data_IF_930303670231
#
_entry.id   IF_930303670231
#
_cell.length_a   1.000
_cell.length_b   1.000
_cell.length_c   1.000
_cell.angle_alpha   90.00
_cell.angle_beta   90.00
_cell.angle_gamma   90.00
#
_symmetry.space_group_name_H-M   'P 1'
#
loop_
_entity.id
_entity.type
_entity.pdbx_description
1 polymer ?
#
# COMPACT_ATOMS: atom_id res chain seq x y z
N UNK A 1 13.16 28.62 9.63
CA UNK A 1 12.66 29.10 11.09
C UNK A 1 13.60 27.78 11.81
N UNK A 2 14.46 27.74 13.00
CA UNK A 2 15.02 27.08 12.85
C UNK A 2 13.72 26.13 14.27
N UNK A 3 14.07 25.12 14.09
CA UNK A 3 13.03 24.01 14.70
C UNK A 3 13.36 24.31 16.14
N UNK A 4 13.17 24.74 17.83
CA UNK A 4 13.21 24.78 19.07
C UNK A 4 12.78 23.44 19.29
N UNK A 5 13.61 22.85 19.97
CA UNK A 5 13.29 21.61 21.13
C UNK A 5 12.79 22.20 21.70
N UNK A 6 11.25 21.60 22.34
CA UNK A 6 10.41 21.44 23.38
C UNK A 6 11.02 21.74 24.23
N UNK A 7 11.14 22.68 25.28
CA UNK A 7 12.19 23.08 26.00
C UNK A 7 12.11 21.36 27.38
N UNK A 8 12.52 20.91 27.74
CA UNK A 8 12.97 19.29 29.02
C UNK A 8 11.61 19.58 29.89
N UNK A 9 11.17 20.70 29.86
CA UNK A 9 10.18 21.02 31.14
C UNK A 9 8.79 21.07 30.60
N UNK A 10 8.56 20.52 29.44
CA UNK A 10 6.92 20.70 28.64
C UNK A 10 6.21 19.06 29.11
N UNK A 11 6.16 18.49 30.53
CA UNK A 11 5.18 17.74 30.89
C UNK A 11 3.82 17.53 30.74
N UNK A 12 3.35 18.59 29.85
CA UNK A 12 1.96 18.26 29.33
C UNK A 12 1.82 16.92 28.12
N UNK A 13 2.43 17.06 27.71
CA UNK A 13 2.76 16.05 26.13
C UNK A 13 2.91 14.44 27.50
N UNK A 14 3.91 14.44 28.22
CA UNK A 14 4.40 13.16 29.52
C UNK A 14 2.90 13.12 29.88
N UNK A 15 2.04 13.92 30.50
CA UNK A 15 0.99 14.05 31.56
C UNK A 15 -0.07 13.50 31.02
N UNK A 16 -0.42 13.59 29.39
CA UNK A 16 -1.55 13.46 28.95
C UNK A 16 -2.07 11.58 29.33
N UNK A 17 -2.91 11.42 30.36
CA UNK A 17 -4.01 10.43 30.64
C UNK A 17 -4.78 9.76 29.85
N UNK A 18 -4.43 10.45 28.61
CA UNK A 18 -5.46 10.15 27.46
C UNK A 18 -4.46 8.74 26.47
N UNK A 19 -3.41 8.28 26.60
CA UNK A 19 -2.58 7.87 26.10
C UNK A 19 -1.71 6.46 26.44
N UNK A 20 -1.79 6.46 27.87
CA UNK A 20 -0.69 5.49 28.32
C UNK A 20 0.64 5.31 28.51
N UNK A 21 0.93 4.07 29.33
CA UNK A 21 2.23 4.11 29.87
C UNK A 21 3.08 4.23 28.27
N UNK A 22 2.48 3.54 27.41
CA UNK A 22 3.65 2.91 26.02
C UNK A 22 3.98 4.35 25.59
N UNK A 23 3.42 4.99 25.22
CA UNK A 23 3.32 6.40 25.10
C UNK A 23 4.74 7.53 25.61
N UNK A 24 4.47 6.74 27.20
CA UNK A 24 5.42 7.49 27.85
C UNK A 24 6.99 6.85 27.64
N UNK A 25 7.12 5.54 27.81
CA UNK A 25 7.75 4.62 27.04
C UNK A 25 8.75 5.14 25.86
N UNK A 26 7.75 5.59 24.80
CA UNK A 26 8.32 6.29 23.29
C UNK A 26 8.41 7.20 23.44
N UNK A 27 8.03 8.34 23.72
CA UNK A 27 8.07 9.71 24.29
C UNK A 27 9.63 10.18 25.28
N UNK A 28 9.88 9.09 25.99
CA UNK A 28 11.08 9.11 26.83
C UNK A 28 12.44 8.66 26.14
N UNK A 29 12.29 7.72 25.15
CA UNK A 29 13.46 7.39 23.80
C UNK A 29 13.75 8.62 23.12
N UNK A 30 12.60 9.66 22.54
CA UNK A 30 12.85 10.81 21.69
C UNK A 30 13.67 11.82 22.35
N UNK A 31 13.22 11.70 24.04
CA UNK A 31 13.83 12.71 24.75
C UNK A 31 15.23 12.38 24.99
N UNK A 32 15.65 11.67 24.92
CA UNK A 32 17.25 11.19 24.97
C UNK A 32 18.37 10.71 23.84
N UNK A 33 17.23 10.98 23.03
CA UNK A 33 18.51 11.29 21.97
C UNK A 33 19.49 11.83 21.16
N UNK A 34 20.45 11.84 20.55
CA UNK A 34 20.88 13.01 20.48
C UNK A 34 20.85 14.01 19.46
N UNK A 35 21.15 14.69 19.12
CA UNK A 35 20.45 16.54 18.14
C UNK A 35 20.38 15.88 17.13
N UNK A 36 21.80 15.02 16.19
CA UNK A 36 21.63 14.77 15.14
C UNK A 36 21.01 13.14 14.42
N UNK A 37 20.64 12.67 15.63
CA UNK A 37 19.82 11.26 15.33
C UNK A 37 18.10 11.93 15.48
N UNK A 38 17.96 12.39 16.71
CA UNK A 38 16.45 12.95 16.54
C UNK A 38 16.23 13.98 15.30
N UNK A 39 16.90 14.85 14.86
CA UNK A 39 16.84 15.76 13.45
C UNK A 39 16.90 14.92 12.34
N UNK A 40 17.38 13.63 12.06
CA UNK A 40 17.37 12.60 11.58
C UNK A 40 15.41 12.05 11.10
N UNK A 41 15.55 12.02 12.08
CA UNK A 41 13.89 11.12 12.70
C UNK A 41 12.96 11.73 11.85
N UNK A 42 13.19 13.35 12.57
CA UNK A 42 11.77 14.18 12.00
C UNK A 42 12.00 14.49 10.57
N UNK A 43 13.28 15.13 10.05
CA UNK A 43 13.53 14.70 8.53
C UNK A 43 12.65 13.33 7.90
N UNK A 44 13.05 12.66 8.45
CA UNK A 44 12.28 11.30 7.81
C UNK A 44 10.61 11.21 8.47
N UNK A 45 10.07 11.98 9.39
CA UNK A 45 8.94 12.02 9.37
C UNK A 45 8.63 13.09 8.53
N UNK A 46 8.79 13.99 8.49
CA UNK A 46 8.84 15.05 7.50
C UNK A 46 8.16 14.82 5.76
N UNK A 47 9.36 14.13 5.40
CA UNK A 47 9.01 13.77 4.69
C UNK A 47 8.10 12.45 3.98
N UNK A 48 8.02 11.82 5.18
CA UNK A 48 6.39 10.32 4.72
C UNK A 48 5.21 11.38 5.46
N UNK A 49 4.89 12.62 5.65
CA UNK A 49 3.55 13.23 6.06
C UNK A 49 3.90 14.12 4.94
N UNK A 50 4.58 14.47 3.92
CA UNK A 50 4.87 15.29 3.01
C UNK A 50 3.47 15.98 2.28
N UNK A 51 2.86 14.70 1.74
CA UNK A 51 1.50 14.41 0.99
C UNK A 51 0.22 14.98 1.86
N UNK A 52 0.42 15.88 2.98
CA UNK A 52 -0.53 16.23 3.55
C UNK A 52 -0.64 17.86 3.50
N UNK A 53 0.94 18.49 2.82
CA UNK A 53 0.91 19.77 2.66
C UNK A 53 0.13 19.58 1.16
N UNK A 54 -0.27 19.09 0.35
CA UNK A 54 -1.20 18.83 -0.48
C UNK A 54 -2.45 19.58 -0.10
N UNK A 55 -3.01 20.53 -0.45
CA UNK A 55 -4.51 21.06 -0.34
C UNK A 55 -5.67 20.05 -0.69
N UNK A 56 -5.32 19.64 -1.93
CA UNK A 56 -6.34 18.56 -1.82
C UNK A 56 -6.77 17.22 -1.49
N UNK A 57 -5.41 17.02 -1.16
CA UNK A 57 -5.22 15.36 0.25
C UNK A 57 -5.62 16.21 1.48
N UNK A 58 -5.31 17.43 1.75
CA UNK A 58 -5.73 18.04 3.01
C UNK A 58 -6.81 18.02 3.12
N UNK A 59 -7.60 18.30 2.05
CA UNK A 59 -9.01 18.98 1.82
C UNK A 59 -9.74 16.84 2.12
N UNK A 60 -9.30 16.34 1.51
CA UNK A 60 -10.05 15.11 1.12
C UNK A 60 -9.97 14.24 2.46
N UNK A 61 -8.84 14.45 3.21
CA UNK A 61 -8.76 13.82 4.35
C UNK A 61 -9.22 14.36 5.77
N UNK A 62 -9.82 15.57 5.87
CA UNK A 62 -10.35 16.26 7.13
C UNK A 62 -11.26 16.22 7.29
N UNK A 63 -12.41 15.35 6.72
CA UNK A 63 -13.51 14.60 7.00
C UNK A 63 -13.82 13.40 6.07
N UNK A 64 -14.39 12.46 6.66
CA UNK A 64 -14.90 11.03 6.06
C UNK A 64 -16.04 11.11 5.77
N UNK A 65 -16.67 10.85 4.62
CA UNK A 65 -17.80 10.94 4.00
C UNK A 65 -18.78 9.59 3.80
N UNK A 66 -17.72 8.55 4.35
CA UNK A 66 -18.38 7.24 4.48
C UNK A 66 -17.43 6.42 5.70
N UNK A 67 -17.74 5.48 5.84
CA UNK A 67 -17.23 4.63 6.86
C UNK A 67 -16.43 3.40 6.44
N UNK A 68 -15.66 2.76 6.17
CA UNK A 68 -14.25 1.77 5.70
C UNK A 68 -15.33 0.54 5.85
N UNK A 69 -15.77 -0.07 7.07
CA UNK A 69 -16.75 -1.18 6.77
C UNK A 69 -18.13 -1.13 5.26
N UNK A 70 -18.24 -0.01 5.08
CA UNK A 70 -19.19 -0.35 4.45
C UNK A 70 -18.46 -0.72 2.82
N UNK A 71 -17.51 -0.60 3.06
CA UNK A 71 -16.77 -1.44 1.94
C UNK A 71 -16.64 -3.04 1.84
N UNK A 72 -17.33 -3.75 3.06
CA UNK A 72 -17.28 -5.10 3.07
C UNK A 72 -18.56 -5.46 3.36
N UNK A 73 -19.52 -4.49 3.69
CA UNK A 73 -21.01 -4.96 4.24
C UNK A 73 -21.91 -4.65 3.35
N UNK A 74 -21.68 -3.32 2.30
CA UNK A 74 -22.77 -2.79 1.55
C UNK A 74 -22.40 -2.65 0.13
N UNK A 75 -22.82 -2.00 -0.89
CA UNK A 75 -23.26 -2.00 -1.78
C UNK A 75 -22.22 -1.01 -2.15
N UNK A 76 -21.05 -0.62 -2.01
CA UNK A 76 -20.30 0.66 -2.19
C UNK A 76 -19.18 0.46 -3.19
N UNK A 77 -18.85 1.31 -4.04
CA UNK A 77 -17.65 1.79 -4.91
C UNK A 77 -17.36 2.73 -4.62
N UNK A 78 -15.74 2.80 -4.38
CA UNK A 78 -15.00 4.14 -4.34
C UNK A 78 -14.45 4.29 -4.81
N UNK A 79 -13.90 5.23 -6.00
CA UNK A 79 -13.00 5.67 -6.64
C UNK A 79 -12.20 6.78 -6.02
N UNK A 80 -10.73 6.49 -6.35
CA UNK A 80 -9.68 7.38 -6.39
C UNK A 80 -9.09 7.60 -7.43
N UNK A 81 -8.90 9.42 -7.52
CA UNK A 81 -8.71 9.23 -9.28
C UNK A 81 -7.52 10.46 -8.49
N UNK A 82 -6.98 10.24 -9.46
CA UNK A 82 -5.10 11.50 -8.92
C UNK A 82 -4.95 11.49 -10.87
N UNK A 83 -4.48 12.88 -10.83
CA UNK A 83 -3.83 13.16 -11.87
C UNK A 83 -2.09 12.58 -11.98
N UNK A 84 -2.30 12.26 -12.94
CA UNK A 84 -0.79 11.34 -13.87
C UNK A 84 0.62 12.14 -13.19
N UNK A 85 0.41 13.27 -13.37
CA UNK A 85 1.57 14.59 -12.78
C UNK A 85 1.73 14.23 -11.41
N UNK A 86 0.64 13.63 -10.85
CA UNK A 86 0.92 13.83 -9.06
C UNK A 86 1.06 12.39 -8.23
N UNK A 87 0.61 11.30 -9.23
CA UNK A 87 0.69 10.16 -8.94
C UNK A 87 1.95 9.64 -7.71
N UNK A 88 3.06 10.38 -8.65
CA UNK A 88 4.51 9.42 -7.42
C UNK A 88 4.59 11.00 -6.22
N UNK A 89 3.88 12.07 -6.28
CA UNK A 89 4.05 12.84 -5.27
C UNK A 89 2.64 11.71 -3.93
N UNK A 90 1.41 11.65 -4.65
CA UNK A 90 0.46 11.04 -3.88
C UNK A 90 0.71 9.63 -3.43
N UNK A 91 1.97 8.86 -3.90
CA UNK A 91 2.39 7.06 -3.55
C UNK A 91 1.84 6.69 -2.52
N UNK A 92 2.56 7.95 -1.17
CA UNK A 92 2.55 7.61 0.46
C UNK A 92 1.05 7.48 0.62
N UNK A 93 0.41 8.62 0.46
CA UNK A 93 -1.27 8.89 0.25
C UNK A 93 -1.95 7.46 0.15
N UNK A 94 -1.91 6.80 -1.39
CA UNK A 94 -2.59 5.89 -2.12
C UNK A 94 -1.90 4.64 -1.24
N UNK A 95 -0.69 4.20 -0.73
CA UNK A 95 -0.31 3.45 0.14
C UNK A 95 -1.32 3.35 1.63
N UNK A 96 -1.48 4.11 2.16
CA UNK A 96 -2.37 4.37 3.05
C UNK A 96 -3.60 4.01 3.00
N UNK A 97 -4.35 4.13 2.05
CA UNK A 97 -5.66 4.08 1.42
C UNK A 97 -5.46 2.18 0.99
N UNK A 98 -4.79 1.90 0.43
CA UNK A 98 -4.51 0.28 0.68
C UNK A 98 -4.31 -0.47 1.66
N UNK A 99 -3.60 -0.01 2.46
CA UNK A 99 -3.26 -0.40 3.58
C UNK A 99 -4.70 -0.32 4.64
N UNK A 100 -5.67 0.13 4.66
CA UNK A 100 -6.73 0.91 5.19
C UNK A 100 -7.85 -0.33 4.64
N UNK A 101 -7.97 -0.04 3.49
CA UNK A 101 -9.18 -1.10 2.41
C UNK A 101 -8.84 -2.67 2.99
N UNK A 102 -7.21 -3.02 2.68
CA UNK A 102 -7.06 -4.21 3.10
C UNK A 102 -7.39 -4.70 5.08
N UNK A 103 -6.94 -3.91 5.50
CA UNK A 103 -6.58 -4.25 7.03
C UNK A 103 -8.54 -4.25 7.70
N UNK A 104 -9.79 -3.19 6.24
CA UNK A 104 -10.59 -3.46 7.31
C UNK A 104 -11.10 -5.03 6.31
N UNK A 105 -11.13 -5.11 5.29
CA UNK A 105 -11.46 -6.71 4.94
C UNK A 105 -11.22 -7.62 5.64
N UNK A 106 -9.59 -7.58 6.29
CA UNK A 106 -9.48 -8.35 7.10
C UNK A 106 -9.89 -8.85 8.68
N UNK A 107 -10.16 -7.14 9.12
CA UNK A 107 -10.60 -7.45 10.11
C UNK A 107 -12.36 -7.53 10.40
N UNK A 108 -13.11 -7.51 9.03
CA UNK A 108 -15.03 -7.72 9.29
C UNK A 108 -14.92 -8.51 8.53
N UNK A 109 -14.34 -9.02 7.53
CA UNK A 109 -15.06 -10.05 6.34
C UNK A 109 -16.00 -9.89 6.30
N UNK A 110 -16.53 -10.46 4.69
CA UNK A 110 -18.18 -10.24 4.64
C UNK A 110 -18.60 -11.50 5.25
N UNK A 111 -19.88 -11.69 5.91
CA UNK A 111 -20.76 -12.44 7.00
C UNK A 111 -20.97 -13.12 5.86
N UNK A 112 -21.23 -14.78 5.94
CA UNK A 112 -21.58 -15.71 4.78
C UNK A 112 -21.42 -15.84 3.38
N UNK A 113 -22.24 -15.51 3.03
CA UNK A 113 -22.53 -15.43 1.55
C UNK A 113 -22.56 -14.48 0.70
N UNK A 114 -21.34 -13.33 1.54
CA UNK A 114 -21.21 -12.09 1.11
C UNK A 114 -20.65 -11.77 0.17
N UNK A 115 -21.07 -10.47 -0.66
CA UNK A 115 -20.36 -10.17 -1.73
C UNK A 115 -19.03 -9.67 -1.30
N UNK A 116 -18.41 -10.74 -2.38
CA UNK A 116 -16.37 -10.19 -2.18
C UNK A 116 -16.49 -8.46 -2.64
N UNK A 117 -15.39 -8.26 -1.85
CA UNK A 117 -14.56 -6.81 -2.60
C UNK A 117 -13.93 -7.16 -3.52
N UNK A 118 -13.61 -6.34 -4.95
CA UNK A 118 -12.69 -6.30 -5.79
C UNK A 118 -11.67 -4.56 -5.36
N UNK A 119 -10.52 -4.85 -5.30
CA UNK A 119 -9.69 -3.53 -5.38
C UNK A 119 -8.86 -3.64 -6.90
N UNK A 120 -9.22 -2.82 -7.08
CA UNK A 120 -8.22 -2.83 -9.12
C UNK A 120 -7.57 -1.43 -8.81
N UNK A 121 -6.38 -1.97 -9.36
CA UNK A 121 -4.75 -0.91 -8.81
C UNK A 121 -4.57 -1.09 -10.12
N UNK A 122 -5.01 0.41 -11.00
CA UNK A 122 -4.69 0.40 -12.35
C UNK A 122 -3.26 1.02 -12.72
N UNK A 123 -2.49 1.61 -12.26
CA UNK A 123 -0.90 1.52 -11.98
C UNK A 123 -0.42 1.28 -10.89
N UNK A 124 -0.44 -0.48 -11.19
CA UNK A 124 -0.03 -0.89 -8.98
C UNK A 124 2.07 -0.46 -9.03
N UNK A 125 2.63 -0.14 -9.89
CA UNK A 125 3.78 0.48 -10.06
C UNK A 125 4.33 1.72 -9.26
N UNK A 126 2.89 3.07 -9.94
CA UNK A 126 3.25 3.89 -9.00
C UNK A 126 3.10 4.15 -7.36
N UNK A 127 2.70 3.12 -6.50
CA UNK A 127 2.67 2.75 -5.48
C UNK A 127 4.08 2.72 -4.69
N UNK A 128 4.84 2.05 -5.83
CA UNK A 128 6.20 2.19 -5.13
C UNK A 128 5.80 0.59 -4.72
N UNK A 129 6.64 0.22 -3.45
CA UNK A 129 7.15 -1.28 -3.06
C UNK A 129 5.98 -0.90 -1.62
N UNK A 130 4.71 -2.26 -1.72
CA UNK A 130 4.08 -2.16 -0.74
C UNK A 130 4.04 -3.71 -0.47
N UNK A 131 4.52 -3.56 1.36
CA UNK A 131 5.23 -5.03 1.65
C UNK A 131 4.24 -5.53 2.10
N UNK A 132 2.88 -4.81 2.59
CA UNK A 132 1.66 -6.04 2.76
C UNK A 132 0.87 -6.22 1.46
N UNK A 133 0.79 -6.04 0.72
CA UNK A 133 0.59 -6.76 -0.77
C UNK A 133 1.67 -7.79 -0.63
N UNK A 134 2.68 -8.12 -0.73
CA UNK A 134 3.62 -9.88 -0.49
C UNK A 134 2.90 -10.08 0.68
N UNK A 135 2.90 -9.79 1.99
CA UNK A 135 2.41 -11.02 3.00
C UNK A 135 1.40 -11.27 3.33
N UNK A 136 0.33 -10.39 2.65
CA UNK A 136 -1.04 -10.64 2.90
C UNK A 136 -2.17 -11.06 1.56
N UNK A 137 -0.94 -10.92 0.54
CA UNK A 137 -1.92 -11.18 -0.86
C UNK A 137 -2.96 -12.55 -0.46
N UNK A 138 -2.64 -13.36 0.24
CA UNK A 138 -3.28 -14.89 0.16
C UNK A 138 -4.37 -14.65 1.29
N UNK A 139 -4.10 -14.35 2.16
CA UNK A 139 -5.09 -13.32 3.62
C UNK A 139 -5.89 -12.75 3.01
N UNK A 140 -5.61 -11.54 2.10
CA UNK A 140 -6.88 -10.48 1.79
C UNK A 140 -7.57 -11.36 0.96
N UNK A 141 -6.92 -12.28 0.12
CA UNK A 141 -8.17 -12.64 -0.57
C UNK A 141 -9.16 -13.76 0.11
N UNK A 142 -8.33 -14.70 1.36
CA UNK A 142 -8.80 -15.78 1.90
C UNK A 142 -10.50 -14.62 3.10
N UNK A 143 -9.89 -13.30 3.49
CA UNK A 143 -11.22 -12.20 3.90
C UNK A 143 -12.10 -11.82 2.72
N UNK A 144 -11.95 -12.02 1.57
CA UNK A 144 -13.17 -11.50 0.58
C UNK A 144 -12.40 -10.40 -0.10
N UNK A 145 -11.67 -9.79 -0.31
CA UNK A 145 -11.23 -8.85 -1.33
C UNK A 145 -10.25 -10.04 -2.57
N UNK A 146 -10.68 -9.14 -3.49
CA UNK A 146 -9.88 -10.12 -4.98
C UNK A 146 -9.17 -8.95 -5.10
N UNK A 147 -7.55 -9.22 -5.33
CA UNK A 147 -6.76 -7.69 -6.12
C UNK A 147 -6.37 -7.88 -7.31
N UNK A 148 -7.21 -6.97 -8.08
CA UNK A 148 -6.65 -6.84 -9.68
C UNK A 148 -5.58 -5.90 -9.41
N UNK A 149 -4.65 -6.37 -9.92
CA UNK A 149 -3.32 -5.49 -10.37
C UNK A 149 -2.41 -5.15 -11.60
N UNK A 150 -2.78 -3.99 -12.12
CA UNK A 150 -2.15 -3.60 -13.61
C UNK A 150 -0.64 -3.12 -13.85
N UNK A 151 0.22 -3.64 -14.21
CA UNK A 151 1.26 -3.37 -14.86
C UNK A 151 1.94 -3.30 -16.22
N UNK A 152 2.53 -2.47 -16.83
CA UNK A 152 3.25 -2.55 -18.03
C UNK A 152 4.33 -3.46 -18.49
N UNK A 153 4.37 -4.31 -17.55
CA UNK A 153 5.78 -5.63 -17.75
C UNK A 153 5.65 -6.08 -16.44
N UNK A 154 6.32 -7.40 -16.15
CA UNK A 154 6.87 -8.07 -15.15
C UNK A 154 8.45 -7.15 -14.92
N UNK A 155 8.95 -6.90 -15.78
CA UNK A 155 10.66 -5.32 -15.19
C UNK A 155 10.18 -4.95 -14.20
N UNK A 156 8.91 -3.95 -14.45
CA UNK A 156 8.06 -3.25 -12.88
C UNK A 156 8.12 -4.08 -11.60
N UNK A 157 7.24 -5.05 -11.66
CA UNK A 157 7.55 -5.85 -10.82
C UNK A 157 8.54 -6.06 -10.36
N UNK A 158 9.61 -6.65 -10.78
CA UNK A 158 10.55 -7.37 -10.69
C UNK A 158 11.74 -6.70 -9.95
N UNK A 159 11.80 -4.90 -10.52
CA UNK A 159 12.25 -3.83 -10.39
C UNK A 159 12.10 -3.32 -8.73
N UNK A 160 10.92 -3.19 -8.22
CA UNK A 160 10.24 -2.87 -7.26
C UNK A 160 10.61 -3.90 -5.88
N UNK A 161 10.39 -5.34 -6.27
CA UNK A 161 9.59 -6.24 -5.38
C UNK A 161 10.95 -7.25 -5.36
N UNK A 162 12.20 -7.14 -6.14
CA UNK A 162 13.13 -8.38 -6.54
C UNK A 162 12.93 -9.59 -6.35
N UNK A 163 13.49 -10.70 -5.58
CA UNK A 163 12.60 -11.81 -5.63
C UNK A 163 11.51 -11.99 -5.11
N UNK A 164 10.84 -11.01 -4.46
CA UNK A 164 9.52 -11.17 -3.80
C UNK A 164 8.58 -10.74 -5.23
N UNK A 165 8.73 -10.47 -6.35
CA UNK A 165 7.71 -10.42 -7.38
C UNK A 165 7.47 -11.89 -7.76
N UNK A 166 7.76 -12.82 -7.50
CA UNK A 166 7.78 -14.31 -7.72
C UNK A 166 6.14 -14.56 -6.76
N UNK A 167 6.22 -14.22 -5.59
CA UNK A 167 5.43 -14.66 -4.54
C UNK A 167 4.09 -14.08 -5.35
N UNK A 168 4.31 -12.33 -5.72
CA UNK A 168 2.80 -11.81 -6.06
C UNK A 168 2.38 -12.56 -7.29
N UNK A 169 3.20 -13.08 -8.47
CA UNK A 169 3.01 -13.97 -9.42
C UNK A 169 2.48 -14.87 -9.20
N UNK A 170 3.11 -16.00 -8.05
CA UNK A 170 2.78 -17.43 -8.19
C UNK A 170 1.09 -17.34 -6.93
N UNK A 171 0.73 -16.29 -6.34
CA UNK A 171 -0.80 -16.20 -5.71
C UNK A 171 -1.40 -15.36 -6.77
N UNK A 172 -1.24 -14.81 -7.85
CA UNK A 172 -2.10 -14.74 -8.59
C UNK A 172 -2.94 -16.12 -9.40
N UNK A 173 -4.36 -15.61 -9.38
CA UNK A 173 -5.45 -17.01 -9.14
C UNK A 173 -5.53 -17.31 -10.88
N UNK A 174 -5.17 -15.58 -11.74
CA UNK A 174 -5.85 -14.95 -13.17
C UNK A 174 -4.58 -14.12 -13.36
N UNK A 175 -3.63 -14.29 -14.52
CA UNK A 175 -2.43 -13.32 -15.09
C UNK A 175 -3.45 -13.51 -16.77
N UNK A 176 -3.19 -12.22 -16.92
CA UNK A 176 -3.93 -11.49 -18.74
C UNK A 176 -2.73 -10.82 -18.85
N UNK A 177 -1.95 -11.53 -20.27
CA UNK A 177 -0.75 -11.07 -20.90
C UNK A 177 -1.61 -9.85 -22.25
N UNK A 178 -1.27 -9.06 -22.58
CA UNK A 178 -1.55 -8.04 -23.62
C UNK A 178 -0.67 -7.48 -24.41
N UNK A 179 -0.72 -7.58 -25.37
CA UNK A 179 0.48 -6.41 -26.46
C UNK A 179 1.70 -6.63 -25.56
N UNK A 180 2.19 -8.19 -25.15
CA UNK A 180 3.65 -8.27 -24.66
C UNK A 180 4.95 -7.98 -25.77
N UNK A 181 5.51 -6.65 -24.86
CA UNK A 181 6.55 -6.32 -25.94
C UNK A 181 8.34 -6.66 -25.50
N UNK A 182 8.28 -7.00 -24.19
CA UNK A 182 9.49 -6.77 -23.42
C UNK A 182 9.40 -8.35 -23.54
N UNK A 183 10.88 -8.48 -23.52
CA UNK A 183 11.59 -10.31 -23.80
C UNK A 183 11.44 -10.90 -22.29
N UNK A 184 11.09 -10.39 -20.92
CA UNK A 184 11.62 -10.96 -19.90
C UNK A 184 9.80 -11.68 -19.70
N UNK A 185 8.58 -10.96 -19.63
CA UNK A 185 7.69 -11.04 -20.33
C UNK A 185 7.21 -12.05 -20.87
N UNK A 186 7.79 -11.77 -22.45
CA UNK A 186 7.64 -12.58 -23.53
C UNK A 186 8.43 -14.42 -23.14
N UNK A 187 9.51 -14.68 -22.40
CA UNK A 187 10.01 -15.45 -22.00
C UNK A 187 9.05 -16.21 -20.76
N UNK A 188 8.84 -15.26 -19.57
CA UNK A 188 7.58 -15.95 -18.73
C UNK A 188 6.57 -16.51 -19.39
N UNK A 189 5.78 -15.98 -20.20
CA UNK A 189 4.59 -16.18 -20.85
C UNK A 189 4.73 -17.71 -21.97
N UNK A 190 5.91 -17.71 -22.05
CA UNK A 190 6.44 -19.19 -22.74
C UNK A 190 6.71 -20.15 -22.46
N UNK A 191 7.59 -20.25 -21.33
CA UNK A 191 7.81 -20.78 -20.21
C UNK A 191 6.48 -21.33 -19.51
N UNK A 192 5.71 -20.60 -19.14
CA UNK A 192 4.33 -20.98 -18.40
C UNK A 192 3.03 -22.06 -18.93
N UNK A 193 3.61 -21.50 -20.74
CA UNK A 193 2.79 -22.40 -21.46
C UNK A 193 2.78 -23.85 -21.50
N UNK A 194 4.04 -24.08 -21.44
CA UNK A 194 4.74 -25.23 -21.45
C UNK A 194 5.29 -25.60 -23.59
N UNK A 195 5.60 -26.93 -23.56
CA UNK A 195 6.12 -27.46 -25.09
C UNK A 195 5.45 -28.48 -25.54
N UNK A 196 4.81 -28.32 -26.46
CA UNK A 196 3.99 -29.39 -27.27
C UNK A 196 4.15 -29.68 -28.28
N UNK A 197 4.54 -31.21 -28.18
CA UNK A 197 4.71 -31.84 -29.20
C UNK A 197 3.75 -32.21 -30.56
N UNK A 198 4.43 -31.55 -31.58
CA UNK A 198 3.63 -31.36 -32.60
C UNK A 198 3.54 -32.16 -33.76
N UNK A 199 3.45 -33.53 -34.36
CA UNK A 199 3.50 -34.73 -35.21
C UNK A 199 3.18 -33.55 -36.76
N UNK A 200 4.44 -34.02 -37.28
CA UNK A 200 4.24 -33.51 -38.52
C UNK A 200 3.93 -34.46 -39.57
N UNK A 201 2.81 -34.03 -40.48
CA UNK A 201 2.28 -35.26 -41.27
C UNK A 201 3.05 -35.11 -43.03
N UNK A 202 4.26 -35.61 -43.30
CA UNK A 202 4.75 -35.37 -44.29
C UNK A 202 3.75 -36.20 -45.17
#
# INVERSE_FOLDING_TARGET
GTFQRPRRSNPVMIASSTFGPALRILVGRFLKMDDKTYSGILSQLAKSIQFLADSQIAKSTAQSSFHLPDLVNGRTTLYIVIPDNQMHAQATWLRLVVNAVTETFKRYQPAGNGVRGMFLIDEFPVLGRVDSIVTDIALVRGAGLDLTLIVQGLDQLHSLYGPSAGTILTNCGYKWFCNVKDLQTAEYVSKSLGQMTVRTVS
#
